data_IF_276540667511
#
_entry.id   IF_276540667511
#
_cell.length_a   1.000
_cell.length_b   1.000
_cell.length_c   1.000
_cell.angle_alpha   90.00
_cell.angle_beta   90.00
_cell.angle_gamma   90.00
#
_symmetry.space_group_name_H-M   'P 1'
#
loop_
_entity.id
_entity.type
_entity.pdbx_description
1 polymer ?
#
# COMPACT_ATOMS: atom_id res chain seq x y z
N UNK A 1 -0.03 95.35 -36.64
CA UNK A 1 -0.24 96.15 -35.95
C UNK A 1 -1.11 96.05 -34.33
N UNK A 2 -1.03 95.72 -33.24
CA UNK A 2 0.11 95.80 -32.64
C UNK A 2 -0.29 94.28 -31.60
N UNK A 3 0.84 93.80 -31.16
CA UNK A 3 1.07 92.58 -30.56
C UNK A 3 0.22 92.49 -29.42
N UNK A 4 -0.25 91.39 -29.00
CA UNK A 4 -0.48 90.81 -27.79
C UNK A 4 0.44 90.05 -27.31
N UNK A 5 1.38 90.25 -26.13
CA UNK A 5 2.04 88.85 -25.58
C UNK A 5 1.23 87.98 -24.46
N UNK A 6 0.84 87.07 -24.73
CA UNK A 6 0.35 86.04 -23.81
C UNK A 6 1.34 85.58 -22.57
N UNK A 7 1.29 85.90 -21.26
CA UNK A 7 2.12 85.36 -20.44
C UNK A 7 1.77 84.00 -19.99
N UNK A 8 2.68 83.19 -20.44
CA UNK A 8 2.83 81.49 -19.89
C UNK A 8 3.39 81.09 -18.37
N UNK A 9 2.24 81.00 -17.49
CA UNK A 9 2.57 80.83 -15.82
C UNK A 9 2.84 79.20 -16.02
N UNK A 10 4.16 78.99 -15.33
CA UNK A 10 4.85 77.86 -15.21
C UNK A 10 4.06 77.77 -14.15
N UNK A 11 3.47 76.93 -14.00
CA UNK A 11 2.99 75.66 -12.91
C UNK A 11 3.86 74.62 -11.98
N UNK A 12 5.08 75.04 -11.38
CA UNK A 12 5.86 73.98 -10.64
C UNK A 12 4.52 72.68 -10.06
N UNK A 13 4.71 71.72 -10.47
CA UNK A 13 4.18 70.73 -10.09
C UNK A 13 4.98 69.68 -9.38
N UNK A 14 4.85 70.10 -7.89
CA UNK A 14 6.16 69.26 -6.94
C UNK A 14 5.41 67.62 -6.86
N UNK A 15 6.56 66.86 -7.81
CA UNK A 15 5.74 65.49 -7.41
C UNK A 15 6.62 64.78 -6.59
N UNK A 16 5.55 64.72 -5.35
CA UNK A 16 5.89 63.90 -4.21
C UNK A 16 5.96 62.63 -4.65
N UNK A 17 7.00 61.78 -4.70
CA UNK A 17 7.33 60.68 -4.73
C UNK A 17 7.02 60.01 -3.31
N UNK A 18 5.97 59.26 -2.62
CA UNK A 18 5.71 58.70 -1.92
C UNK A 18 6.55 57.30 -2.29
N UNK A 19 7.42 56.59 -1.35
CA UNK A 19 8.82 55.80 -1.42
C UNK A 19 7.92 55.08 -0.15
N UNK A 20 6.61 54.33 -1.11
CA UNK A 20 5.85 52.77 -0.23
C UNK A 20 7.08 51.90 -0.14
N UNK A 21 7.78 52.08 0.96
CA UNK A 21 8.16 50.82 1.11
C UNK A 21 7.29 49.56 1.56
N UNK A 22 6.86 49.41 0.68
CA UNK A 22 6.01 47.55 1.39
C UNK A 22 7.06 46.72 1.36
N UNK A 23 7.24 46.98 2.74
CA UNK A 23 7.95 45.23 3.25
C UNK A 23 6.59 44.70 3.16
N UNK A 24 6.86 43.88 2.01
CA UNK A 24 5.53 42.47 1.81
C UNK A 24 6.69 41.09 2.90
N UNK A 25 6.17 41.46 3.33
CA UNK A 25 6.58 40.03 4.64
C UNK A 25 5.64 38.79 4.09
N UNK A 26 6.79 38.42 2.90
CA UNK A 26 6.96 36.91 2.52
C UNK A 26 6.86 36.48 3.76
N UNK A 27 5.63 35.84 3.91
CA UNK A 27 5.75 34.41 5.16
C UNK A 27 7.06 33.71 4.85
N UNK A 28 7.93 33.30 5.79
CA UNK A 28 8.78 32.84 5.27
C UNK A 28 8.50 31.40 5.79
N UNK A 29 7.49 30.27 4.45
CA UNK A 29 7.72 29.30 4.43
C UNK A 29 8.39 28.69 4.71
N UNK A 30 8.66 28.27 5.88
CA UNK A 30 9.51 27.08 7.20
C UNK A 30 9.31 25.86 5.98
N UNK A 31 10.00 26.23 5.03
CA UNK A 31 9.98 24.57 3.74
C UNK A 31 11.48 24.33 4.77
N UNK A 32 11.23 23.55 5.53
CA UNK A 32 12.33 22.47 6.69
C UNK A 32 13.04 21.58 5.29
N UNK A 33 14.07 21.69 4.74
CA UNK A 33 15.31 21.43 4.33
C UNK A 33 16.66 20.92 5.09
N UNK A 34 17.08 19.96 5.00
CA UNK A 34 18.35 19.89 5.67
C UNK A 34 19.30 21.22 6.27
N UNK A 35 18.84 21.44 7.49
CA UNK A 35 19.45 22.49 7.92
C UNK A 35 20.97 22.57 8.18
N UNK A 36 21.73 23.67 7.90
CA UNK A 36 23.01 23.60 8.39
C UNK A 36 23.00 24.46 10.03
N UNK A 37 23.13 23.47 10.44
CA UNK A 37 23.45 23.48 12.02
C UNK A 37 24.79 24.01 12.85
N UNK A 38 24.47 25.42 12.59
CA UNK A 38 26.08 26.11 12.74
C UNK A 38 26.60 25.61 14.28
N UNK A 39 25.81 25.67 15.08
CA UNK A 39 26.23 25.31 16.45
C UNK A 39 27.10 23.99 16.45
N UNK A 40 26.74 23.17 16.12
CA UNK A 40 27.63 21.74 15.52
C UNK A 40 28.26 21.45 14.22
N UNK A 41 28.20 22.32 13.58
CA UNK A 41 28.80 22.86 11.90
C UNK A 41 29.09 21.65 11.31
N UNK A 42 27.31 20.51 11.23
CA UNK A 42 26.66 19.66 10.76
C UNK A 42 25.42 20.16 9.86
N UNK A 43 25.34 19.17 8.85
CA UNK A 43 24.12 19.80 7.96
C UNK A 43 23.56 18.47 8.75
N UNK A 44 21.81 18.95 9.22
CA UNK A 44 20.77 17.82 9.87
C UNK A 44 19.57 18.08 9.53
N UNK A 45 18.96 16.89 9.83
CA UNK A 45 17.58 17.08 9.77
C UNK A 45 16.82 16.71 11.15
N UNK A 46 17.25 16.78 11.90
CA UNK A 46 17.10 16.47 13.73
C UNK A 46 15.67 17.23 14.37
N UNK A 47 15.58 18.76 13.81
CA UNK A 47 14.54 19.73 14.04
C UNK A 47 13.42 19.06 13.77
N UNK A 48 13.87 18.76 12.02
CA UNK A 48 12.43 18.01 11.20
C UNK A 48 11.96 17.16 12.22
N UNK A 49 13.11 16.07 12.19
CA UNK A 49 12.56 15.12 12.91
C UNK A 49 11.80 15.51 14.30
N UNK A 50 12.71 15.75 15.04
CA UNK A 50 12.38 15.88 16.47
C UNK A 50 10.68 16.05 16.67
N UNK A 51 10.45 16.40 16.01
CA UNK A 51 8.94 16.83 15.61
C UNK A 51 7.48 15.66 15.41
N UNK A 52 8.17 15.16 14.75
CA UNK A 52 7.21 13.82 14.14
C UNK A 52 7.60 12.32 14.93
N UNK A 53 8.92 12.24 15.39
CA UNK A 53 9.00 11.12 16.20
C UNK A 53 7.99 10.96 17.24
N UNK A 54 7.69 11.39 17.85
CA UNK A 54 6.34 11.47 19.14
C UNK A 54 5.32 11.06 18.77
N UNK A 55 4.77 11.12 17.20
CA UNK A 55 3.41 10.44 16.70
C UNK A 55 3.97 8.33 16.25
N UNK A 56 5.16 8.16 16.37
CA UNK A 56 5.69 7.45 15.67
C UNK A 56 5.42 6.13 17.21
N UNK A 57 4.83 4.98 17.07
CA UNK A 57 4.57 4.44 18.04
C UNK A 57 5.01 2.73 18.18
N UNK A 58 5.47 1.95 19.12
CA UNK A 58 5.56 0.62 19.10
C UNK A 58 4.35 0.07 19.21
N UNK A 59 4.25 -0.81 18.40
CA UNK A 59 2.81 -1.54 18.67
C UNK A 59 3.69 -3.34 18.97
N UNK A 60 2.96 -3.89 20.08
CA UNK A 60 2.91 -4.91 20.70
C UNK A 60 1.34 -5.84 20.76
N UNK A 61 1.71 -6.81 19.44
CA UNK A 61 0.68 -7.65 19.70
C UNK A 61 0.58 -8.63 20.87
N UNK A 62 -0.74 -8.95 21.36
CA UNK A 62 -0.59 -9.59 22.76
C UNK A 62 -1.67 -10.79 22.12
N UNK A 63 -1.80 -12.19 22.88
CA UNK A 63 -1.97 -13.27 22.63
C UNK A 63 -1.90 -14.30 23.93
N UNK A 64 -3.13 -14.56 24.51
CA UNK A 64 -3.25 -15.92 25.22
C UNK A 64 -3.04 -17.32 24.82
N UNK A 65 -1.99 -17.69 25.58
CA UNK A 65 -2.05 -19.22 25.40
C UNK A 65 -2.92 -20.38 26.14
N UNK A 66 -2.59 -21.34 25.52
CA UNK A 66 -3.67 -22.15 26.23
C UNK A 66 -3.94 -22.33 27.28
N UNK A 67 -2.80 -21.91 28.54
CA UNK A 67 -2.71 -22.22 29.75
C UNK A 67 -3.11 -20.86 30.63
N UNK A 68 -4.44 -19.69 29.64
CA UNK A 68 -3.93 -18.74 29.72
C UNK A 68 -3.43 -17.07 29.90
N UNK A 69 -1.89 -17.37 30.23
CA UNK A 69 -1.11 -16.61 30.73
C UNK A 69 -0.93 -15.84 29.01
N UNK A 70 -1.10 -14.40 29.21
CA UNK A 70 -1.03 -13.28 28.00
C UNK A 70 0.24 -12.96 28.05
N UNK A 71 1.24 -12.92 26.96
CA UNK A 71 2.45 -12.84 26.31
C UNK A 71 2.18 -11.84 25.21
N UNK A 72 3.03 -11.38 24.75
CA UNK A 72 3.33 -10.67 23.54
C UNK A 72 4.28 -11.62 22.37
N UNK A 73 3.03 -11.75 21.37
CA UNK A 73 3.10 -12.68 20.06
C UNK A 73 4.05 -12.26 19.07
N UNK A 74 4.17 -10.66 19.06
CA UNK A 74 4.56 -9.91 17.65
C UNK A 74 4.94 -8.22 18.41
N UNK A 75 5.66 -8.23 17.47
CA UNK A 75 6.12 -6.31 18.20
C UNK A 75 6.30 -5.74 16.78
N UNK A 76 5.75 -4.80 16.47
CA UNK A 76 5.94 -3.74 14.79
C UNK A 76 5.81 -2.45 15.43
N UNK A 77 5.78 -1.70 14.39
CA UNK A 77 5.19 -0.01 14.34
C UNK A 77 3.84 0.41 14.33
N UNK A 78 3.53 1.92 14.42
CA UNK A 78 2.42 2.34 13.61
C UNK A 78 3.09 3.73 14.08
N UNK A 79 2.04 4.68 13.12
CA UNK A 79 1.97 6.23 13.36
C UNK A 79 0.63 6.51 13.42
N UNK A 80 0.81 7.64 14.87
CA UNK A 80 -0.76 8.07 14.88
C UNK A 80 -0.94 9.00 13.94
N UNK A 81 -2.30 8.69 12.95
CA UNK A 81 -2.64 9.56 12.02
C UNK A 81 -3.74 10.77 12.20
N UNK A 82 -4.79 10.26 13.16
CA UNK A 82 -5.78 11.02 14.01
C UNK A 82 -5.26 10.93 15.68
N UNK A 83 -4.93 12.24 16.22
CA UNK A 83 -4.66 12.04 17.36
C UNK A 83 -5.98 12.13 18.37
N UNK A 84 -7.04 13.27 17.57
CA UNK A 84 -8.29 13.23 18.18
C UNK A 84 -9.11 12.06 18.25
N UNK A 85 -9.19 10.89 17.12
CA UNK A 85 -9.93 10.51 17.35
C UNK A 85 -8.97 8.58 18.26
N UNK A 86 -7.66 9.28 17.97
CA UNK A 86 -7.20 7.86 18.42
C UNK A 86 -6.37 6.97 17.77
N UNK A 87 -6.56 6.97 16.08
CA UNK A 87 -6.11 6.28 15.28
C UNK A 87 -4.51 6.34 14.51
N UNK A 88 -4.46 5.03 14.73
CA UNK A 88 -3.01 4.61 14.53
C UNK A 88 -2.74 3.67 13.05
N UNK A 89 -2.34 4.13 12.44
CA UNK A 89 -2.33 3.26 11.20
C UNK A 89 -1.07 2.17 11.50
N UNK A 90 -1.33 1.01 10.88
CA UNK A 90 -0.15 -0.15 10.79
C UNK A 90 -0.12 -1.21 9.92
N UNK A 91 0.46 -2.37 9.74
CA UNK A 91 0.50 -2.95 8.70
C UNK A 91 -0.45 -4.18 9.61
N UNK A 92 -1.32 -4.93 8.96
CA UNK A 92 -2.53 -5.82 8.72
C UNK A 92 -1.61 -7.62 9.28
N UNK A 93 -0.48 -7.91 8.81
CA UNK A 93 0.31 -8.56 9.63
C UNK A 93 1.31 -8.73 11.11
N UNK A 94 1.17 -7.20 11.50
CA UNK A 94 1.72 -7.17 12.60
C UNK A 94 0.43 -7.08 13.55
N UNK A 95 -0.79 -6.59 13.68
CA UNK A 95 -1.91 -7.23 14.48
C UNK A 95 -2.90 -8.83 13.93
N UNK A 96 -1.98 -9.10 12.69
CA UNK A 96 -2.87 -10.62 12.98
C UNK A 96 -2.41 -11.56 14.07
N UNK A 97 -4.05 -12.21 14.28
CA UNK A 97 -3.78 -13.70 15.55
C UNK A 97 -3.60 -12.66 16.76
N UNK A 98 -3.70 -11.68 16.72
CA UNK A 98 -3.85 -11.02 18.12
C UNK A 98 -5.15 -11.00 18.91
N UNK A 99 -4.80 -11.03 20.36
CA UNK A 99 -6.39 -10.79 21.22
C UNK A 99 -6.50 -9.79 21.78
N UNK A 100 -5.63 -8.78 21.97
CA UNK A 100 -5.43 -7.78 21.93
C UNK A 100 -4.18 -7.07 21.43
N UNK A 101 -3.89 -5.59 21.87
CA UNK A 101 -2.53 -4.77 21.57
C UNK A 101 -2.62 -3.68 22.28
N UNK A 102 -1.42 -3.44 22.54
CA UNK A 102 -0.84 -2.11 23.18
C UNK A 102 0.19 -1.45 22.53
N UNK A 103 -0.24 -0.29 22.61
CA UNK A 103 0.68 1.23 22.05
C UNK A 103 1.43 1.47 23.08
N UNK A 104 2.33 1.64 22.63
CA UNK A 104 4.22 2.11 23.75
C UNK A 104 4.37 3.46 22.74
N UNK A 105 3.97 4.43 23.61
CA UNK A 105 4.35 6.17 23.44
C UNK A 105 6.18 5.60 23.45
N UNK A 106 7.08 7.07 22.44
CA UNK A 106 8.44 7.38 23.10
C UNK A 106 8.24 7.94 24.56
N UNK A 107 7.46 8.20 25.13
CA UNK A 107 7.29 8.99 26.14
C UNK A 107 7.69 7.72 27.54
N UNK A 108 7.04 6.52 27.09
CA UNK A 108 7.13 5.81 27.87
C UNK A 108 5.64 5.33 28.36
N UNK A 109 4.71 5.79 27.87
CA UNK A 109 3.23 5.27 28.79
C UNK A 109 3.48 3.96 27.59
N UNK A 110 2.25 2.98 28.33
CA UNK A 110 1.56 1.97 27.67
C UNK A 110 0.48 1.99 27.59
N UNK A 111 -0.76 2.19 26.21
CA UNK A 111 -1.89 2.31 26.46
C UNK A 111 -2.69 1.16 25.70
N UNK A 112 -3.83 0.66 26.14
CA UNK A 112 -4.58 -0.69 25.16
C UNK A 112 -5.15 0.03 23.73
N UNK A 113 -5.04 -0.75 23.30
CA UNK A 113 -5.69 -0.30 21.83
C UNK A 113 -6.64 -1.67 21.19
N UNK A 114 -7.50 -0.97 20.51
CA UNK A 114 -8.71 -1.91 19.86
C UNK A 114 -8.31 -2.14 18.44
N UNK A 115 -8.60 -3.05 17.36
CA UNK A 115 -8.37 -3.30 16.48
C UNK A 115 -9.57 -2.61 15.96
N UNK A 116 -10.10 -1.85 14.88
CA UNK A 116 -10.84 -1.62 14.38
C UNK A 116 -11.36 -1.96 12.93
N UNK A 117 -10.09 -2.50 12.30
CA UNK A 117 -10.08 -3.32 11.04
C UNK A 117 -8.76 -3.55 10.36
N UNK A 118 -8.51 -4.56 9.58
CA UNK A 118 -7.37 -4.73 9.08
C UNK A 118 -7.62 -5.25 7.51
N UNK A 119 -6.49 -4.88 6.58
CA UNK A 119 -6.96 -5.39 4.73
C UNK A 119 -5.71 -6.04 4.75
N UNK A 120 -5.40 -7.91 4.73
CA UNK A 120 -4.85 -7.99 4.00
C UNK A 120 -3.95 -8.23 3.13
N UNK A 121 -4.75 -7.95 1.71
CA UNK A 121 -4.02 -7.70 0.62
C UNK A 121 -3.24 -6.43 0.42
N UNK A 122 -3.72 -5.36 0.91
CA UNK A 122 -2.97 -3.91 1.19
C UNK A 122 -1.29 -4.07 2.01
N UNK A 123 -1.76 -4.96 3.20
CA UNK A 123 -1.04 -5.14 4.61
C UNK A 123 -1.37 -3.60 4.91
N UNK A 124 -2.38 -3.36 5.54
CA UNK A 124 -3.10 -1.99 5.84
C UNK A 124 -4.01 -2.52 7.10
N UNK A 125 -3.86 -1.59 8.59
CA UNK A 125 -4.69 -1.71 9.67
C UNK A 125 -4.42 -1.02 10.38
N UNK A 126 -5.94 -0.27 11.05
CA UNK A 126 -5.58 0.26 11.91
C UNK A 126 -6.24 0.34 13.06
N UNK A 127 -5.64 0.77 13.95
CA UNK A 127 -6.43 0.19 15.62
C UNK A 127 -6.40 1.81 16.14
N UNK A 128 -7.40 1.64 17.10
CA UNK A 128 -8.10 2.48 17.87
C UNK A 128 -7.09 2.82 19.33
N UNK A 129 -6.52 4.00 20.14
CA UNK A 129 -6.18 4.03 21.25
C UNK A 129 -6.33 5.47 21.84
N UNK A 130 -7.31 5.06 23.06
CA UNK A 130 -7.38 6.08 23.80
C UNK A 130 -6.50 7.42 24.65
N UNK A 131 -6.05 8.37 24.20
CA UNK A 131 -5.39 9.77 25.35
C UNK A 131 -3.85 9.56 24.95
N UNK A 132 -4.00 8.68 23.36
CA UNK A 132 -2.92 9.39 23.30
C UNK A 132 -2.09 10.47 23.42
N UNK A 133 -2.17 11.54 23.31
CA UNK A 133 -1.63 12.62 23.63
C UNK A 133 -0.40 13.23 22.99
N UNK A 134 -0.34 12.75 21.58
CA UNK A 134 0.49 13.13 20.77
C UNK A 134 -0.01 13.32 20.08
N UNK A 135 1.07 14.24 18.66
CA UNK A 135 0.30 15.26 17.21
C UNK A 135 -0.09 14.45 17.05
N UNK A 136 -0.61 14.41 15.78
CA UNK A 136 -0.65 13.43 14.54
C UNK A 136 0.37 13.33 13.25
N UNK A 137 0.46 12.48 12.63
CA UNK A 137 1.78 12.77 11.77
C UNK A 137 1.22 13.22 10.95
N UNK A 138 2.09 14.23 10.24
CA UNK A 138 1.36 15.00 8.50
C UNK A 138 1.32 14.04 7.43
N UNK A 139 0.62 14.26 6.82
CA UNK A 139 0.94 13.16 5.30
C UNK A 139 1.01 14.33 4.21
N UNK A 140 1.98 13.64 2.97
CA UNK A 140 1.89 14.34 2.07
C UNK A 140 1.77 13.23 0.94
N UNK A 141 0.77 13.78 -0.03
CA UNK A 141 0.94 13.24 -1.25
C UNK A 141 1.69 12.42 -2.12
N UNK A 142 1.93 10.77 -1.69
CA UNK A 142 2.66 10.24 -2.25
C UNK A 142 2.54 9.59 -3.75
N UNK A 143 1.24 10.11 -4.28
CA UNK A 143 1.25 9.95 -6.07
C UNK A 143 2.36 11.40 -6.57
N UNK A 144 3.04 12.35 -5.55
CA UNK A 144 4.17 13.26 -6.25
C UNK A 144 5.03 12.79 -6.21
N UNK A 145 5.92 11.81 -5.47
CA UNK A 145 7.13 10.83 -5.16
C UNK A 145 7.59 10.99 -6.27
N UNK A 146 8.99 10.90 -6.54
CA UNK A 146 10.46 10.59 -7.66
C UNK A 146 11.15 9.75 -7.15
N UNK A 147 11.44 9.18 -7.74
CA UNK A 147 13.09 8.34 -7.82
C UNK A 147 13.87 9.31 -7.22
N UNK A 148 14.73 9.14 -6.30
CA UNK A 148 15.38 9.80 -6.08
C UNK A 148 15.40 10.70 -4.61
N UNK A 149 13.88 10.96 -4.20
CA UNK A 149 13.78 11.89 -3.46
C UNK A 149 14.24 10.62 -1.79
N UNK A 150 14.54 11.97 -1.30
CA UNK A 150 15.40 11.56 0.14
C UNK A 150 13.97 11.01 0.97
N UNK A 151 14.16 10.07 2.01
CA UNK A 151 13.10 9.38 2.82
C UNK A 151 13.71 9.08 4.09
N UNK A 152 13.19 8.79 5.00
CA UNK A 152 13.61 8.25 6.29
C UNK A 152 12.81 6.95 6.82
N UNK A 153 13.13 5.73 6.65
CA UNK A 153 12.29 4.60 7.38
C UNK A 153 12.55 4.64 8.81
N UNK A 154 11.21 4.99 9.73
CA UNK A 154 11.40 5.22 11.25
C UNK A 154 10.45 4.33 11.96
N UNK A 155 10.69 2.90 12.82
CA UNK A 155 10.39 2.32 13.63
C UNK A 155 11.19 2.03 14.96
N UNK A 156 10.60 1.08 15.00
CA UNK A 156 11.23 0.24 16.36
C UNK A 156 11.89 -1.40 16.34
N UNK A 157 12.98 -1.30 15.62
CA UNK A 157 13.35 -3.09 15.13
C UNK A 157 13.83 -3.76 16.08
N UNK A 158 13.56 -5.38 16.02
CA UNK A 158 14.22 -5.87 16.44
C UNK A 158 14.06 -5.42 18.25
N UNK A 159 13.25 -4.83 18.89
CA UNK A 159 13.21 -4.73 19.93
C UNK A 159 13.77 -3.86 20.95
N UNK A 160 14.39 -2.65 19.92
CA UNK A 160 15.26 -1.94 20.40
C UNK A 160 14.17 -0.42 20.80
N UNK A 161 14.73 0.45 21.18
CA UNK A 161 14.37 1.75 21.08
C UNK A 161 14.01 2.38 19.89
N UNK A 162 12.88 3.19 19.39
CA UNK A 162 13.00 4.33 17.81
C UNK A 162 14.08 4.22 17.48
N UNK A 163 14.11 4.20 16.17
CA UNK A 163 15.04 3.91 15.47
C UNK A 163 14.61 4.58 13.92
N UNK A 164 16.14 5.17 13.38
CA UNK A 164 15.35 5.69 11.81
C UNK A 164 16.73 5.44 10.64
N UNK A 165 16.37 5.08 9.68
CA UNK A 165 16.93 5.06 8.39
C UNK A 165 16.81 5.79 7.68
N UNK A 166 17.87 6.53 7.07
CA UNK A 166 17.97 7.71 5.56
C UNK A 166 17.93 6.31 4.51
N UNK A 167 17.50 6.34 3.42
CA UNK A 167 17.71 5.98 2.12
C UNK A 167 17.32 7.31 1.04
N UNK A 168 16.55 6.69 -0.28
CA UNK A 168 15.91 7.31 -0.94
C UNK A 168 14.60 6.17 -1.67
N UNK A 169 13.75 7.22 -2.25
CA UNK A 169 12.73 6.10 -3.12
C UNK A 169 13.83 5.67 -4.58
N UNK A 170 13.99 4.22 -4.92
CA UNK A 170 14.25 3.73 -5.81
C UNK A 170 13.51 3.25 -6.76
N UNK A 171 12.31 3.22 -6.45
CA UNK A 171 11.49 2.72 -7.15
C UNK A 171 10.12 3.28 -7.05
N UNK A 172 9.10 2.99 -7.69
CA UNK A 172 7.32 3.57 -7.65
C UNK A 172 7.13 2.52 -8.56
N UNK A 173 5.85 1.85 -8.14
CA UNK A 173 4.48 1.23 -8.56
C UNK A 173 5.08 -0.69 -8.60
N UNK A 174 5.63 -0.99 -7.35
CA UNK A 174 5.92 -2.10 -7.30
C UNK A 174 5.30 -3.38 -6.72
N UNK A 175 5.55 -4.11 -7.19
CA UNK A 175 4.54 -5.49 -6.56
C UNK A 175 5.61 -6.57 -6.79
N UNK A 176 5.17 -7.50 -5.65
CA UNK A 176 6.09 -8.70 -5.42
C UNK A 176 5.51 -10.35 -6.41
N UNK A 177 4.29 -9.83 -6.69
CA UNK A 177 3.65 -10.80 -8.02
C UNK A 177 2.69 -9.75 -8.26
N UNK A 178 2.76 -10.42 -9.87
CA UNK A 178 1.45 -9.96 -10.65
C UNK A 178 0.28 -9.44 -10.78
N UNK A 179 -0.27 -9.75 -9.93
CA UNK A 179 -1.71 -10.62 -9.49
C UNK A 179 -2.00 -9.34 -8.36
N UNK A 180 -1.24 -8.93 -7.35
CA UNK A 180 -1.32 -8.57 -6.03
C UNK A 180 -2.18 -6.88 -6.11
N UNK A 181 -2.72 -6.89 -5.59
CA UNK A 181 -3.21 -5.53 -4.97
C UNK A 181 -2.17 -4.50 -4.27
N UNK A 182 -0.90 -4.74 -4.99
CA UNK A 182 0.16 -4.07 -4.49
C UNK A 182 0.73 -2.55 -5.43
N UNK A 183 1.02 -1.81 -4.56
CA UNK A 183 1.27 -0.64 -5.85
C UNK A 183 2.80 0.06 -4.78
N UNK A 184 3.86 -0.52 -4.32
CA UNK A 184 4.49 -0.30 -3.42
C UNK A 184 6.23 0.44 -4.02
N UNK A 185 6.37 1.64 -2.87
CA UNK A 185 7.15 2.44 -3.33
C UNK A 185 8.39 1.58 -2.44
N UNK A 186 9.53 1.40 -3.74
CA UNK A 186 11.33 0.75 -3.11
C UNK A 186 11.60 1.60 -2.73
N UNK A 187 12.29 1.50 -1.14
CA UNK A 187 13.61 2.57 -1.29
C UNK A 187 14.66 1.79 -0.73
N UNK A 188 15.91 1.95 -0.63
CA UNK A 188 16.94 1.58 0.07
C UNK A 188 17.04 1.89 1.26
N UNK A 189 16.38 2.83 2.31
CA UNK A 189 16.37 2.90 3.53
C UNK A 189 16.06 1.81 4.29
N UNK A 190 17.12 1.28 5.12
CA UNK A 190 17.46 0.42 5.68
C UNK A 190 15.66 -0.30 6.88
N UNK A 191 14.93 -1.20 6.12
CA UNK A 191 13.95 -1.89 6.52
C UNK A 191 14.33 -3.56 7.07
N UNK A 192 13.90 -3.01 8.50
CA UNK A 192 14.46 -4.61 8.82
C UNK A 192 12.73 -5.48 10.05
N UNK A 193 12.59 -6.40 10.34
CA UNK A 193 11.81 -6.49 11.20
C UNK A 193 11.75 -5.68 12.63
N UNK A 194 10.54 -5.45 12.75
CA UNK A 194 10.15 -4.11 13.86
C UNK A 194 9.74 -2.87 13.04
N UNK A 195 10.48 -2.50 11.89
CA UNK A 195 10.12 -1.47 11.38
C UNK A 195 8.82 -1.57 11.08
N UNK A 196 7.99 -2.79 10.50
CA UNK A 196 6.31 -3.01 9.67
C UNK A 196 5.58 -2.02 10.23
N UNK A 197 4.82 -1.35 9.73
CA UNK A 197 3.72 -0.06 10.24
C UNK A 197 4.25 0.74 10.64
N UNK A 198 5.71 1.19 10.85
CA UNK A 198 6.11 2.25 10.75
C UNK A 198 6.16 3.06 9.68
N UNK A 199 6.40 4.48 9.64
CA UNK A 199 6.36 5.38 9.11
C UNK A 199 7.55 5.34 7.74
N UNK A 200 7.50 5.93 6.18
CA UNK A 200 8.51 6.10 5.57
C UNK A 200 8.07 7.53 5.86
N UNK A 201 9.12 8.12 5.60
CA UNK A 201 8.90 10.03 5.95
C UNK A 201 9.78 10.58 4.65
N UNK A 202 9.39 11.62 4.41
CA UNK A 202 10.05 12.67 3.52
C UNK A 202 10.75 13.65 4.02
N UNK A 203 11.78 14.00 3.53
CA UNK A 203 12.70 15.58 4.16
C UNK A 203 12.27 16.54 4.58
N UNK A 204 10.82 16.72 4.94
CA UNK A 204 9.68 17.51 5.05
C UNK A 204 9.00 16.43 6.86
N UNK A 205 9.76 15.59 7.02
CA UNK A 205 8.59 15.07 8.30
C UNK A 205 7.55 14.41 7.74
N UNK A 206 7.29 14.48 6.89
CA UNK A 206 5.44 13.85 6.42
C UNK A 206 5.41 12.02 5.87
N UNK A 207 4.58 12.04 6.40
CA UNK A 207 4.57 10.36 5.95
C UNK A 207 3.66 10.26 4.38
N UNK A 208 4.80 9.75 3.52
CA UNK A 208 4.53 9.21 2.39
C UNK A 208 4.46 7.88 2.25
N UNK A 209 4.31 7.05 2.99
CA UNK A 209 4.05 5.37 2.81
C UNK A 209 4.12 4.89 4.21
N UNK A 210 3.36 3.91 4.49
CA UNK A 210 3.95 2.32 5.35
C UNK A 210 4.77 1.46 5.51
N UNK A 211 6.20 1.58 5.90
CA UNK A 211 6.72 0.68 6.02
C UNK A 211 6.26 -0.98 5.90
N UNK A 212 6.15 -1.92 5.19
CA UNK A 212 5.80 -3.25 5.09
C UNK A 212 6.59 -4.62 5.17
N UNK A 213 7.63 -4.46 3.74
CA UNK A 213 8.23 -5.74 3.43
C UNK A 213 9.54 -5.34 3.28
N UNK A 214 10.56 -6.49 2.89
CA UNK A 214 11.65 -6.28 2.45
C UNK A 214 11.85 -7.44 1.03
N UNK A 215 12.86 -7.53 0.55
CA UNK A 215 12.93 -9.02 -0.40
C UNK A 215 14.45 -9.27 0.07
N UNK A 216 14.52 -10.09 1.13
CA UNK A 216 15.23 -10.94 1.50
C UNK A 216 15.06 -12.46 2.20
N UNK A 217 16.52 -13.02 1.61
CA UNK A 217 16.53 -14.55 2.01
C UNK A 217 16.61 -14.71 3.21
N UNK A 218 16.90 -13.87 3.94
CA UNK A 218 17.57 -13.94 5.57
C UNK A 218 17.00 -13.25 6.38
N UNK A 219 15.92 -12.37 6.13
CA UNK A 219 15.38 -11.61 7.24
C UNK A 219 15.75 -10.47 7.68
N UNK A 220 16.94 -9.91 7.58
CA UNK A 220 17.17 -8.32 7.51
C UNK A 220 17.52 -7.49 5.76
N UNK A 221 17.93 -6.27 6.07
CA UNK A 221 17.72 -5.25 4.84
C UNK A 221 18.68 -5.83 3.79
N UNK A 222 18.27 -5.73 2.44
CA UNK A 222 19.86 -6.21 1.96
C UNK A 222 19.81 -4.22 0.91
N UNK A 223 19.50 -3.60 0.72
CA UNK A 223 19.35 -2.59 0.53
C UNK A 223 17.75 -2.41 -0.09
N UNK A 224 16.49 -3.46 -0.24
CA UNK A 224 15.66 -3.52 -0.72
C UNK A 224 13.90 -3.57 -0.04
N UNK A 225 13.71 -2.41 0.35
CA UNK A 225 12.78 -2.31 1.34
C UNK A 225 11.38 -1.66 0.30
N UNK A 226 10.17 -2.34 0.46
CA UNK A 226 8.83 -1.73 0.57
C UNK A 226 7.97 -1.14 1.37
N UNK A 227 7.21 -0.07 0.89
CA UNK A 227 6.28 0.72 1.82
C UNK A 227 5.17 0.46 0.97
N UNK A 228 3.93 0.57 1.61
CA UNK A 228 2.41 1.05 1.25
C UNK A 228 2.28 2.47 0.66
N UNK A 229 2.30 3.20 -0.27
CA UNK A 229 2.02 4.53 -0.27
C UNK A 229 0.98 5.08 0.33
N UNK A 230 1.24 6.22 0.93
CA UNK A 230 0.70 7.01 1.37
C UNK A 230 -1.29 7.27 1.40
N UNK A 231 -1.30 7.74 0.06
CA UNK A 231 -2.51 7.57 -0.40
C UNK A 231 -3.15 6.31 -0.73
N UNK A 232 -2.79 5.14 -0.96
CA UNK A 232 -3.35 4.39 -0.73
C UNK A 232 -4.14 3.41 0.81
N UNK A 233 -2.55 3.51 1.68
CA UNK A 233 -2.66 3.33 2.86
C UNK A 233 -4.23 3.97 3.57
N UNK A 234 -4.21 5.24 3.33
CA UNK A 234 -5.40 6.17 4.07
C UNK A 234 -6.52 5.83 3.22
N UNK A 235 -6.87 5.85 1.97
CA UNK A 235 -7.77 5.36 1.21
C UNK A 235 -8.40 3.79 1.94
N UNK A 236 -7.30 3.03 2.38
CA UNK A 236 -7.72 1.53 2.60
C UNK A 236 -7.90 2.18 4.61
N UNK A 237 -7.31 3.30 5.31
CA UNK A 237 -7.99 3.27 6.88
C UNK A 237 -9.07 3.41 6.64
N UNK A 238 -9.33 4.45 5.94
CA UNK A 238 -10.72 5.78 5.83
C UNK A 238 -11.80 4.43 5.90
N UNK A 239 -11.87 3.39 4.65
CA UNK A 239 -12.87 2.53 4.63
C UNK A 239 -12.94 1.67 5.63
N UNK A 240 -11.38 0.87 6.24
CA UNK A 240 -11.72 0.30 7.40
C UNK A 240 -12.94 0.99 8.97
N UNK A 241 -12.48 2.68 8.72
CA UNK A 241 -12.91 3.25 9.69
C UNK A 241 -14.22 3.26 9.39
N UNK A 242 -14.39 3.47 8.63
CA UNK A 242 -16.63 3.74 8.16
C UNK A 242 -17.33 2.88 8.01
N UNK A 243 -16.37 1.54 7.60
CA UNK A 243 -17.28 0.37 7.34
C UNK A 243 -16.83 -0.77 8.14
N UNK A 244 -15.95 -0.78 8.56
CA UNK A 244 -15.10 -1.97 9.29
C UNK A 244 -14.48 -2.88 8.46
N UNK A 245 -14.26 -2.93 6.99
CA UNK A 245 -13.48 -3.52 6.15
C UNK A 245 -13.05 -2.55 4.85
N UNK A 246 -12.39 -3.03 3.76
CA UNK A 246 -12.37 -2.71 2.37
C UNK A 246 -13.27 -2.94 1.27
N UNK A 247 -14.18 -2.53 0.98
CA UNK A 247 -15.25 -3.17 0.04
C UNK A 247 -14.12 -3.23 -1.28
N UNK A 248 -13.93 -4.12 -2.14
CA UNK A 248 -13.27 -4.24 -3.24
C UNK A 248 -14.06 -3.71 -4.15
N UNK A 249 -13.62 -3.69 -5.24
CA UNK A 249 -14.15 -2.60 -6.75
C UNK A 249 -13.62 -3.65 -7.90
N UNK A 250 -14.57 -3.16 -8.53
CA UNK A 250 -13.74 -3.89 -10.00
C UNK A 250 -14.63 -3.54 -10.82
N UNK A 251 -13.51 -3.24 -12.52
CA UNK A 251 -14.26 -2.64 -13.70
C UNK A 251 -14.72 -4.27 -14.81
N UNK A 252 -14.07 -5.30 -14.30
CA UNK A 252 -14.03 -6.37 -14.89
C UNK A 252 -12.66 -6.46 -16.16
N UNK A 253 -11.79 -6.01 -16.21
CA UNK A 253 -10.42 -6.17 -16.97
C UNK A 253 -9.75 -7.13 -16.67
N UNK A 254 -8.61 -7.48 -17.40
CA UNK A 254 -7.59 -7.94 -17.05
C UNK A 254 -6.30 -7.23 -17.71
N UNK A 255 -5.37 -6.97 -17.04
CA UNK A 255 -4.32 -6.14 -16.92
C UNK A 255 -2.75 -6.61 -17.13
N UNK A 256 -1.73 -6.13 -18.59
CA UNK A 256 -0.54 -6.83 -18.65
C UNK A 256 0.02 -5.19 -18.54
N UNK A 257 1.83 -5.82 -18.45
CA UNK A 257 2.45 -4.25 -18.82
C UNK A 257 2.59 -4.24 -19.89
N UNK A 258 2.77 -2.85 -20.05
CA UNK A 258 3.18 -2.17 -21.51
C UNK A 258 4.29 -2.53 -22.08
N UNK A 259 4.86 -3.15 -23.10
CA UNK A 259 5.90 -4.12 -24.07
C UNK A 259 6.04 -2.56 -24.75
N UNK A 260 7.28 -2.47 -25.18
CA UNK A 260 7.96 -2.23 -26.57
C UNK A 260 6.74 -2.13 -27.60
N UNK A 261 6.70 -3.10 -28.65
CA UNK A 261 5.15 -3.38 -29.14
C UNK A 261 4.03 -2.71 -28.82
N UNK A 262 3.49 -2.57 -27.78
CA UNK A 262 1.86 -1.92 -27.14
C UNK A 262 2.44 -0.73 -27.43
N UNK A 263 3.49 -0.03 -26.82
CA UNK A 263 3.88 0.85 -26.47
C UNK A 263 4.11 1.88 -28.08
N UNK A 264 4.12 0.89 -29.19
CA UNK A 264 4.43 1.46 -30.55
C UNK A 264 3.30 1.47 -31.15
N UNK A 265 2.33 0.25 -31.29
CA UNK A 265 0.85 0.13 -31.31
C UNK A 265 0.36 1.17 -31.36
N UNK A 266 0.07 2.04 -29.84
CA UNK A 266 -1.02 2.99 -29.18
C UNK A 266 -0.11 4.42 -29.71
N UNK A 267 1.09 4.56 -30.33
CA UNK A 267 1.48 5.94 -30.58
C UNK A 267 2.16 6.34 -29.01
N UNK A 268 3.24 5.76 -28.17
CA UNK A 268 3.21 6.38 -26.64
C UNK A 268 4.94 6.08 -26.79
N UNK A 269 5.92 6.79 -26.07
CA UNK A 269 7.35 6.65 -25.89
C UNK A 269 7.80 5.96 -24.66
N UNK A 270 6.97 5.65 -23.64
CA UNK A 270 7.04 5.63 -22.21
C UNK A 270 6.01 4.21 -22.21
N UNK A 271 6.78 3.60 -21.03
CA UNK A 271 6.15 2.11 -20.22
C UNK A 271 5.38 1.95 -19.54
N UNK A 272 5.15 3.06 -18.78
CA UNK A 272 4.06 3.77 -17.62
C UNK A 272 2.81 3.37 -18.39
N UNK A 273 1.65 2.98 -17.60
CA UNK A 273 0.86 2.51 -17.82
C UNK A 273 0.04 1.12 -17.40
N UNK A 274 -1.09 0.72 -17.40
CA UNK A 274 -1.71 -0.48 -17.63
C UNK A 274 -1.95 -0.76 -19.25
N UNK A 275 -1.55 -2.23 -19.58
CA UNK A 275 -2.29 -2.75 -20.86
C UNK A 275 -3.41 -3.15 -20.54
N UNK A 276 -4.38 -3.08 -20.91
CA UNK A 276 -6.05 -3.88 -21.03
C UNK A 276 -5.39 -4.90 -22.15
N UNK A 277 -5.35 -6.22 -21.42
CA UNK A 277 -5.02 -7.65 -21.74
C UNK A 277 -6.74 -8.28 -22.26
N UNK A 278 -7.91 -8.16 -21.47
CA UNK A 278 -9.29 -8.10 -21.93
C UNK A 278 -10.36 -7.52 -21.31
N UNK A 279 -10.97 -7.59 -21.96
CA UNK A 279 -12.59 -6.78 -21.03
C UNK A 279 -13.47 -7.59 -21.01
N UNK A 280 -13.91 -8.29 -19.92
CA UNK A 280 -14.90 -8.72 -19.61
C UNK A 280 -16.50 -8.39 -20.18
N UNK A 281 -17.01 -9.56 -21.27
CA UNK A 281 -18.65 -8.74 -21.67
C UNK A 281 -19.58 -8.24 -20.41
N UNK A 282 -20.41 -7.67 -20.80
CA UNK A 282 -21.15 -6.63 -19.99
C UNK A 282 -20.53 -6.06 -18.52
N UNK A 283 -18.92 -5.98 -18.32
CA UNK A 283 -18.70 -5.21 -16.91
C UNK A 283 -18.77 -3.90 -17.19
N UNK A 284 -18.15 -3.21 -16.29
CA UNK A 284 -18.20 -1.64 -16.26
C UNK A 284 -17.67 -1.29 -17.34
N UNK A 285 -16.50 -2.10 -17.30
CA UNK A 285 -15.30 -1.07 -18.26
C UNK A 285 -15.67 -1.48 -20.24
N UNK A 286 -16.48 -2.78 -20.46
CA UNK A 286 -17.47 -3.16 -21.35
C UNK A 286 -18.34 -1.73 -21.61
N UNK A 287 -19.38 -1.85 -21.41
CA UNK A 287 -20.01 -1.17 -21.21
C UNK A 287 -19.83 0.85 -21.50
N UNK A 288 -19.03 0.78 -20.90
CA UNK A 288 -18.17 2.61 -20.99
C UNK A 288 -17.29 2.30 -22.05
N UNK A 289 -17.15 1.11 -23.28
CA UNK A 289 -16.21 0.98 -24.21
C UNK A 289 -14.83 1.09 -24.24
N UNK A 290 -14.12 0.56 -23.39
CA UNK A 290 -13.12 0.41 -23.34
C UNK A 290 -12.82 -1.46 -23.61
N UNK A 291 -11.43 -1.12 -24.45
CA UNK A 291 -10.86 -2.44 -25.46
C UNK A 291 -9.45 -3.20 -25.05
N UNK A 292 -9.54 -4.19 -25.34
CA UNK A 292 -8.49 -4.83 -24.99
C UNK A 292 -7.30 -4.05 -26.32
N UNK A 293 -6.12 -3.52 -26.09
CA UNK A 293 -5.07 -3.01 -26.63
C UNK A 293 -5.50 -1.60 -26.27
N UNK A 294 -5.94 -1.17 -25.62
CA UNK A 294 -5.66 0.06 -25.05
C UNK A 294 -5.24 0.21 -23.85
N UNK A 295 -4.58 1.41 -23.30
CA UNK A 295 -2.91 1.60 -22.53
C UNK A 295 -4.16 2.81 -21.85
N UNK A 296 -4.30 2.34 -20.41
CA UNK A 296 -4.39 3.21 -19.07
C UNK A 296 -3.46 3.63 -18.64
N UNK A 297 -3.36 5.46 -19.15
CA UNK A 297 -2.27 6.41 -18.17
C UNK A 297 -2.62 7.04 -16.91
N UNK A 298 -3.83 7.39 -16.61
CA UNK A 298 -4.27 7.61 -15.28
C UNK A 298 -5.62 7.34 -14.97
N UNK A 299 -5.52 7.27 -13.75
CA UNK A 299 -6.82 6.72 -12.91
C UNK A 299 -7.25 7.78 -11.99
N UNK A 300 -8.26 8.56 -11.74
CA UNK A 300 -9.01 10.10 -11.08
C UNK A 300 -7.73 10.60 -10.86
N UNK A 301 -6.92 11.26 -12.20
CA UNK A 301 -6.21 12.05 -11.89
C UNK A 301 -4.82 11.67 -11.59
N UNK A 302 -4.58 10.28 -11.14
CA UNK A 302 -3.15 9.81 -11.03
C UNK A 302 -2.23 8.81 -11.92
N UNK A 303 -1.17 9.06 -12.26
CA UNK A 303 -0.68 8.64 -13.02
C UNK A 303 -0.42 7.12 -12.90
N UNK A 304 -0.82 6.36 -13.84
CA UNK A 304 -0.63 4.87 -13.63
C UNK A 304 0.57 4.20 -13.89
N UNK A 305 1.17 3.58 -12.97
CA UNK A 305 2.92 3.18 -12.59
C UNK A 305 3.44 1.99 -13.67
N UNK A 306 2.44 1.76 -13.14
CA UNK A 306 2.13 -0.40 -13.74
C UNK A 306 0.59 -0.65 -13.57
N UNK A 307 0.64 -1.93 -13.97
CA UNK A 307 -0.87 -2.75 -13.90
C UNK A 307 -1.20 -3.28 -12.46
N UNK A 308 -0.30 -3.45 -11.58
CA UNK A 308 -0.76 -3.56 -10.35
C UNK A 308 -0.62 -2.78 -9.34
N UNK A 309 -0.34 -0.90 -9.58
CA UNK A 309 -1.13 0.30 -9.47
C UNK A 309 -2.16 0.59 -9.49
N UNK A 310 -2.22 0.56 -10.99
CA UNK A 310 -3.99 0.35 -11.21
C UNK A 310 -5.22 -0.39 -10.79
N UNK A 311 -4.78 -1.58 -10.64
CA UNK A 311 -5.46 -3.26 -9.77
C UNK A 311 -5.30 -2.49 -8.34
N UNK A 312 -4.61 -2.11 -7.69
CA UNK A 312 -4.31 -1.52 -6.69
C UNK A 312 -5.84 -0.37 -5.88
N UNK A 313 -5.32 0.23 -6.93
CA UNK A 313 -6.27 1.60 -6.96
C UNK A 313 -8.11 1.68 -7.41
N UNK A 314 -8.20 0.50 -8.33
CA UNK A 314 -9.36 -0.03 -8.76
C UNK A 314 -10.25 -0.55 -7.57
N UNK A 315 -9.09 -1.70 -6.99
CA UNK A 315 -9.83 -2.54 -5.95
C UNK A 315 -10.17 -1.77 -4.24
N UNK A 316 -9.40 -0.79 -4.42
CA UNK A 316 -10.01 0.26 -3.05
C UNK A 316 -10.54 1.65 -3.56
N UNK A 317 -11.47 1.29 -4.71
CA UNK A 317 -12.43 2.29 -5.37
C UNK A 317 -13.79 2.09 -4.69
N UNK A 318 -14.56 3.08 -4.17
CA UNK A 318 -15.74 2.95 -3.60
C UNK A 318 -16.82 2.25 -5.02
N UNK A 319 -17.05 0.92 -4.76
CA UNK A 319 -18.40 0.56 -5.43
C UNK A 319 -19.34 1.66 -5.91
N UNK A 320 -19.91 1.60 -7.03
CA UNK A 320 -21.13 2.38 -7.17
C UNK A 320 -20.44 3.83 -7.35
N UNK A 321 -19.44 4.22 -7.23
CA UNK A 321 -19.13 5.92 -7.45
C UNK A 321 -18.42 5.51 -9.11
N UNK A 322 -18.34 6.71 -9.75
CA UNK A 322 -18.05 7.12 -11.13
C UNK A 322 -16.01 7.49 -10.82
N UNK A 323 -15.62 7.03 -11.69
CA UNK A 323 -13.77 7.84 -11.44
C UNK A 323 -13.29 7.52 -13.17
N UNK A 324 -12.49 8.55 -13.25
CA UNK A 324 -12.29 8.84 -14.63
C UNK A 324 -11.04 7.74 -14.70
N UNK A 325 -10.69 7.71 -15.99
CA UNK A 325 -9.94 6.61 -16.69
C UNK A 325 -9.18 7.88 -18.00
N UNK A 326 -7.91 8.05 -18.16
CA UNK A 326 -7.44 8.48 -18.96
C UNK A 326 -6.80 7.38 -20.14
N UNK A 327 -6.90 7.16 -21.07
CA UNK A 327 -6.62 5.93 -21.72
C UNK A 327 -6.08 6.71 -23.67
N UNK A 328 -5.09 5.70 -24.00
CA UNK A 328 -4.84 5.73 -25.28
C UNK A 328 -4.94 4.33 -26.09
N UNK A 329 -5.64 4.41 -27.37
CA UNK A 329 -5.92 3.09 -28.12
C UNK A 329 -5.20 3.56 -29.51
N UNK A 330 -4.97 4.68 -29.95
CA UNK A 330 -4.01 4.88 -31.38
C UNK A 330 -3.67 6.83 -31.20
N UNK A 331 -2.34 6.33 -32.21
CA UNK A 331 -1.79 7.80 -32.26
C UNK A 331 -1.11 8.41 -31.04
N UNK A 332 -0.56 7.77 -30.06
CA UNK A 332 -0.73 8.55 -28.98
C UNK A 332 -1.80 9.62 -28.20
N UNK A 333 -2.86 9.66 -28.61
CA UNK A 333 -4.23 10.74 -28.36
C UNK A 333 -4.79 10.01 -27.27
N UNK A 334 -4.42 10.77 -25.81
CA UNK A 334 -5.28 10.45 -24.99
C UNK A 334 -7.16 11.05 -24.73
N UNK A 335 -7.70 9.73 -24.29
CA UNK A 335 -8.79 10.25 -24.11
C UNK A 335 -9.58 9.82 -23.27
N UNK A 336 -10.15 10.26 -22.41
CA UNK A 336 -11.33 10.36 -20.95
C UNK A 336 -12.23 9.39 -21.05
N UNK A 337 -12.69 8.96 -20.03
CA UNK A 337 -14.14 7.86 -19.68
C UNK A 337 -14.01 7.46 -18.20
N UNK A 338 -15.32 8.08 -17.86
CA UNK A 338 -16.01 7.58 -16.81
C UNK A 338 -16.48 6.62 -16.46
N UNK A 339 -16.01 5.77 -15.47
CA UNK A 339 -16.80 4.23 -15.25
C UNK A 339 -16.88 4.36 -14.06
N UNK A 340 -18.07 3.31 -13.51
CA UNK A 340 -18.85 3.29 -12.11
C UNK A 340 -18.04 2.18 -11.86
N UNK A 341 -16.97 2.40 -10.75
CA UNK A 341 -16.53 0.95 -10.45
C UNK A 341 -17.81 -0.11 -9.56
N UNK A 342 -18.00 -1.05 -10.18
CA UNK A 342 -18.73 -2.31 -9.28
C UNK A 342 -18.01 -2.86 -8.29
N UNK A 343 -18.71 -3.21 -7.04
CA UNK A 343 -18.54 -4.36 -6.03
C UNK A 343 -17.53 -5.81 -6.95
N UNK A 344 -16.94 -6.12 -6.33
CA UNK A 344 -15.99 -6.75 -6.97
C UNK A 344 -16.53 -8.46 -6.25
N UNK A 345 -17.03 -9.08 -7.46
CA UNK A 345 -18.23 -10.23 -6.66
C UNK A 345 -16.84 -11.48 -6.56
N UNK A 346 -15.92 -11.72 -5.93
CA UNK A 346 -15.24 -13.11 -6.25
C UNK A 346 -16.10 -13.99 -6.55
N UNK A 347 -15.73 -14.80 -7.60
CA UNK A 347 -16.55 -16.18 -8.14
C UNK A 347 -16.97 -17.01 -7.00
N UNK A 348 -17.70 -17.42 -6.87
CA UNK A 348 -18.12 -18.30 -5.56
C UNK A 348 -17.36 -19.69 -6.40
N UNK A 349 -15.99 -20.36 -5.25
CA UNK A 349 -15.51 -21.47 -5.40
C UNK A 349 -16.26 -22.38 -5.10
N UNK A 350 -17.65 -23.14 -5.41
CA UNK A 350 -18.48 -24.19 -4.88
C UNK A 350 -17.90 -25.56 -4.77
N UNK A 351 -16.58 -25.87 -5.26
CA UNK A 351 -16.09 -27.40 -5.23
C UNK A 351 -14.86 -26.79 -5.72
N UNK A 352 -13.76 -28.08 -5.55
CA UNK A 352 -12.53 -28.51 -5.54
C UNK A 352 -12.10 -28.75 -7.00
N UNK A 353 -13.47 -29.28 -7.89
CA UNK A 353 -12.85 -29.13 -9.51
C UNK A 353 -13.04 -28.00 -9.68
N UNK A 354 -13.64 -27.25 -9.62
CA UNK A 354 -13.37 -25.39 -10.00
C UNK A 354 -12.38 -24.82 -9.96
N UNK A 355 -11.65 -25.64 -8.75
CA UNK A 355 -10.25 -24.95 -8.75
C UNK A 355 -8.88 -25.50 -9.82
N UNK A 356 -9.94 -26.98 -10.34
CA UNK A 356 -9.10 -27.50 -11.12
C UNK A 356 -7.47 -28.27 -10.77
N UNK A 357 -8.54 -28.42 -9.68
CA UNK A 357 -7.14 -29.98 -8.90
C UNK A 357 -7.39 -31.06 -8.59
N UNK A 358 -7.06 -32.28 -8.77
CA UNK A 358 -6.97 -33.25 -8.46
C UNK A 358 -6.44 -33.86 -6.89
N UNK A 359 -7.15 -34.52 -6.02
CA UNK A 359 -6.36 -34.24 -4.50
C UNK A 359 -6.82 -35.94 -4.47
N UNK A 360 -5.33 -36.57 -3.58
CA UNK A 360 -5.76 -37.75 -2.61
C UNK A 360 -5.32 -37.15 -1.34
N UNK A 361 -5.47 -38.52 -0.65
CA UNK A 361 -4.68 -38.25 1.24
C UNK A 361 -2.88 -38.63 1.03
N UNK A 362 -2.13 -37.87 1.40
CA UNK A 362 -0.98 -38.13 1.68
C UNK A 362 -0.40 -39.05 2.31
N UNK A 363 0.46 -39.82 1.55
CA UNK A 363 1.18 -40.88 1.71
C UNK A 363 2.83 -41.02 2.64
N UNK A 364 2.97 -41.99 3.25
CA UNK A 364 4.79 -41.78 3.83
C UNK A 364 5.41 -42.09 2.75
N UNK A 365 5.16 -41.99 1.51
CA UNK A 365 6.16 -42.08 0.39
C UNK A 365 6.41 -40.40 -0.30
N UNK A 366 5.05 -39.41 0.42
CA UNK A 366 5.12 -38.40 -1.03
C UNK A 366 6.23 -36.88 0.07
N UNK A 367 7.32 -37.04 0.62
CA UNK A 367 7.83 -36.55 1.40
C UNK A 367 6.92 -35.65 2.47
N UNK A 368 6.12 -35.94 3.27
CA UNK A 368 5.08 -35.49 4.58
C UNK A 368 6.24 -35.55 5.30
N UNK A 369 6.63 -33.65 6.20
CA UNK A 369 7.21 -33.69 7.07
C UNK A 369 6.78 -34.47 8.16
N UNK A 370 7.54 -34.66 9.16
CA UNK A 370 6.87 -35.28 10.68
C UNK A 370 6.09 -34.85 11.52
N UNK A 371 4.83 -34.89 11.83
CA UNK A 371 3.73 -34.62 12.56
C UNK A 371 2.77 -33.77 11.52
N UNK A 372 2.65 -33.69 10.01
CA UNK A 372 2.48 -32.89 9.37
C UNK A 372 1.04 -34.30 8.47
N UNK A 373 -0.11 -33.99 8.86
CA UNK A 373 -1.05 -34.50 7.53
C UNK A 373 -1.57 -33.64 6.87
N UNK A 374 -2.16 -34.20 6.01
CA UNK A 374 -2.12 -33.33 4.62
C UNK A 374 -2.77 -34.14 2.83
N UNK A 375 -3.22 -33.24 2.38
CA UNK A 375 -3.68 -33.61 0.76
C UNK A 375 -2.81 -33.40 0.10
N UNK A 376 -2.61 -34.81 -0.50
CA UNK A 376 -1.40 -34.49 -2.11
C UNK A 376 -1.98 -34.01 -3.19
N UNK A 377 -1.45 -33.07 -3.66
CA UNK A 377 -1.85 -32.74 -4.74
C UNK A 377 -1.44 -33.58 -6.55
N UNK A 378 -2.39 -33.77 -6.97
CA UNK A 378 -2.14 -35.16 -7.81
C UNK A 378 -1.51 -34.63 -9.42
N UNK A 379 -2.45 -33.43 -9.63
CA UNK A 379 -2.58 -33.04 -10.75
C UNK A 379 -3.06 -31.47 -10.40
N UNK A 380 -2.45 -30.43 -11.06
CA UNK A 380 -2.95 -29.22 -11.58
C UNK A 380 -3.20 -28.78 -12.75
N UNK A 381 -4.18 -28.13 -13.07
CA UNK A 381 -4.87 -28.14 -14.40
C UNK A 381 -4.24 -26.56 -14.86
N UNK A 382 -3.31 -26.36 -16.24
CA UNK A 382 -3.22 -25.22 -16.74
C UNK A 382 -4.41 -24.51 -16.75
N UNK A 383 -3.58 -23.13 -16.39
CA UNK A 383 -5.04 -21.73 -16.47
C UNK A 383 -6.01 -21.78 -14.86
N UNK A 384 -5.96 -22.85 -14.48
CA UNK A 384 -6.75 -23.19 -13.28
C UNK A 384 -6.62 -21.90 -12.37
N UNK A 385 -7.39 -21.96 -11.17
CA UNK A 385 -7.68 -20.83 -10.03
C UNK A 385 -6.16 -21.59 -9.42
N UNK A 386 -6.32 -22.36 -9.10
CA UNK A 386 -5.18 -23.02 -8.64
C UNK A 386 -3.66 -23.22 -9.28
N UNK A 387 -3.43 -23.20 -10.44
CA UNK A 387 -2.33 -22.92 -11.07
C UNK A 387 -1.98 -21.36 -11.40
N UNK A 388 -3.13 -20.34 -11.12
CA UNK A 388 -2.69 -19.35 -11.49
C UNK A 388 -2.14 -18.77 -9.70
N UNK A 389 -3.14 -19.34 -9.01
CA UNK A 389 -2.08 -19.43 -7.33
C UNK A 389 -0.69 -19.75 -7.14
N UNK A 390 -0.35 -20.62 -8.01
CA UNK A 390 1.22 -21.28 -8.15
C UNK A 390 1.29 -22.35 -6.83
N UNK A 391 -0.19 -23.20 -6.92
CA UNK A 391 0.07 -24.79 -6.58
C UNK A 391 0.35 -25.67 -7.42
N UNK A 392 1.58 -26.11 -7.21
CA UNK A 392 1.97 -27.19 -8.38
C UNK A 392 1.59 -28.81 -7.41
N UNK A 393 1.65 -29.74 -8.57
CA UNK A 393 1.60 -30.82 -8.18
C UNK A 393 2.72 -31.38 -7.61
N UNK A 394 2.35 -32.50 -6.15
CA UNK A 394 3.70 -32.62 -5.17
C UNK A 394 3.27 -31.65 -3.85
N UNK A 395 2.30 -30.62 -4.22
CA UNK A 395 2.27 -30.01 -2.92
C UNK A 395 1.67 -30.72 -1.79
N UNK A 396 1.55 -30.43 -0.30
CA UNK A 396 0.53 -31.38 0.51
C UNK A 396 -0.26 -30.17 1.20
N UNK A 397 -1.47 -30.14 0.88
CA UNK A 397 -2.16 -28.92 1.48
C UNK A 397 -2.14 -29.48 3.13
N UNK A 398 -1.75 -28.81 3.86
CA UNK A 398 -1.83 -28.66 5.37
C UNK A 398 -2.85 -28.41 6.43
N UNK A 399 -2.75 -27.09 5.88
CA UNK A 399 -4.12 -26.12 6.53
C UNK A 399 -4.85 -25.38 5.64
N UNK A 400 -6.08 -25.25 5.72
CA UNK A 400 -6.81 -23.73 4.92
C UNK A 400 -7.44 -22.74 5.89
N UNK A 401 -7.36 -21.92 5.37
CA UNK A 401 -7.40 -20.67 6.71
C UNK A 401 -7.18 -20.96 7.56
N UNK A 402 -6.03 -21.45 8.71
CA UNK A 402 -5.64 -22.04 9.98
C UNK A 402 -6.28 -23.01 10.09
N UNK A 403 -7.00 -24.02 9.86
CA UNK A 403 -8.08 -25.36 10.02
C UNK A 403 -7.01 -26.15 9.18
N UNK A 404 -6.65 -27.67 10.19
CA UNK A 404 -6.15 -28.61 9.54
C UNK A 404 -6.44 -29.00 8.47
N UNK A 405 -6.20 -29.59 7.59
CA UNK A 405 -6.64 -30.41 6.61
C UNK A 405 -5.94 -32.16 6.55
N UNK A 406 -7.08 -33.13 7.08
CA UNK A 406 -6.85 -34.66 8.09
C UNK A 406 -7.60 -35.35 6.49
N UNK A 407 -8.36 -34.64 5.60
CA UNK A 407 -9.20 -35.77 4.56
C UNK A 407 -9.16 -34.64 3.55
N UNK A 408 -9.80 -35.08 2.48
CA UNK A 408 -10.57 -34.60 1.19
C UNK A 408 -12.00 -33.53 1.23
N UNK A 409 -12.46 -34.69 1.86
CA UNK A 409 -14.40 -33.87 2.39
C UNK A 409 -13.55 -33.24 3.63
N UNK A 410 -12.64 -32.97 4.34
CA UNK A 410 -12.50 -31.53 5.31
C UNK A 410 -11.46 -30.25 4.58
N UNK A 411 -10.85 -30.85 3.08
CA UNK A 411 -10.36 -29.96 2.48
C UNK A 411 -11.43 -29.31 1.33
N UNK A 412 -12.36 -29.87 0.61
CA UNK A 412 -13.61 -29.28 0.09
C UNK A 412 -14.67 -28.66 0.92
N UNK A 413 -14.90 -29.10 2.45
CA UNK A 413 -15.45 -28.34 3.22
C UNK A 413 -14.97 -26.77 3.53
N UNK A 414 -14.01 -26.97 3.60
CA UNK A 414 -13.30 -25.70 3.90
C UNK A 414 -12.83 -24.56 2.67
N UNK A 415 -12.62 -25.34 1.72
CA UNK A 415 -12.49 -24.00 0.16
C UNK A 415 -14.02 -23.72 -0.12
N UNK A 416 -14.81 -24.59 -0.01
CA UNK A 416 -16.48 -24.10 0.12
C UNK A 416 -16.93 -22.76 1.07
N UNK A 417 -16.44 -23.28 2.34
CA UNK A 417 -16.60 -22.26 3.74
C UNK A 417 -15.85 -20.79 3.08
N UNK A 418 -14.77 -21.19 2.39
CA UNK A 418 -13.96 -19.70 1.84
C UNK A 418 -14.19 -18.82 0.95
N UNK A 419 -15.77 -19.07 0.55
CA UNK A 419 -16.34 -18.34 -0.21
C UNK A 419 -15.72 -17.29 -1.69
N UNK A 420 -14.75 -18.02 -2.10
CA UNK A 420 -13.98 -17.57 -2.93
C UNK A 420 -12.28 -17.19 -2.84
N UNK A 421 -12.17 -17.18 -1.44
CA UNK A 421 -10.95 -16.71 -1.12
C UNK A 421 -10.59 -17.41 -0.01
N UNK A 422 -9.22 -18.86 -0.45
CA UNK A 422 -8.54 -19.21 0.50
C UNK A 422 -7.32 -19.52 0.88
N UNK A 423 -6.74 -19.55 1.95
CA UNK A 423 -5.40 -19.18 2.30
C UNK A 423 -5.03 -20.95 2.65
N UNK A 424 -4.45 -21.22 2.19
CA UNK A 424 -3.60 -22.47 1.78
C UNK A 424 -2.01 -22.06 2.51
N UNK A 425 -1.58 -23.72 3.29
CA UNK A 425 -0.42 -23.85 3.95
C UNK A 425 -0.30 -25.00 3.12
N UNK A 426 0.69 -25.01 2.15
CA UNK A 426 1.08 -25.88 1.69
C UNK A 426 2.87 -26.40 1.99
N UNK A 427 3.22 -27.84 1.93
CA UNK A 427 4.32 -28.10 1.86
C UNK A 427 5.11 -28.63 0.76
N UNK A 428 5.73 -28.19 0.30
CA UNK A 428 6.45 -28.21 -0.89
C UNK A 428 8.26 -28.51 -0.73
N UNK A 429 8.69 -29.67 -1.17
CA UNK A 429 9.78 -30.53 -0.55
C UNK A 429 10.00 -30.34 0.97
N UNK A 430 9.13 -30.22 1.80
CA UNK A 430 9.01 -30.22 3.62
C UNK A 430 9.55 -28.67 3.84
N UNK A 431 9.31 -27.27 3.35
CA UNK A 431 8.75 -26.09 3.30
C UNK A 431 7.80 -25.99 3.44
N UNK A 432 7.00 -25.27 4.33
CA UNK A 432 5.54 -24.44 4.35
C UNK A 432 5.67 -23.41 3.71
N UNK A 433 4.91 -23.51 2.80
CA UNK A 433 4.43 -21.93 1.65
C UNK A 433 3.34 -21.82 1.96
N UNK A 434 2.97 -20.37 2.54
CA UNK A 434 1.46 -19.83 2.10
C UNK A 434 0.71 -19.86 0.70
N UNK A 435 -0.18 -19.91 0.25
CA UNK A 435 -0.53 -20.24 -1.25
C UNK A 435 -2.30 -19.61 -0.72
N UNK A 436 -2.28 -18.44 -1.62
CA UNK A 436 -3.34 -17.93 -1.47
C UNK A 436 -4.23 -18.37 -2.70
N UNK A 437 -5.24 -18.98 -2.97
CA UNK A 437 -6.22 -19.08 -4.15
C UNK A 437 -7.77 -17.97 -3.40
N UNK A 438 -7.52 -17.64 -4.87
CA UNK A 438 -8.56 -16.40 -5.15
C UNK A 438 -9.58 -16.99 -6.51
N UNK A 439 -10.55 -17.49 -6.28
CA UNK A 439 -11.32 -17.48 -7.77
C UNK A 439 -12.41 -16.37 -8.16
#
# INVERSE_FOLDING_TARGET
MPHLLKSFAIGIFTLSIMTGCETSTLAKSNQSFAQFDKSRNVLSFADTLDSVLPSIVRIGNVKQNSEGKVGLSGIGSGAVFDAESGYVITNAHVVAGGDGFVVNLPDGRTVKAKLVGMDTPTDIAVLQADDLRVAAVRTANSDNLRVGDIVFAVGYPLGLEQSLSLGVISGLGRSSSGESLQDFIQTDAAINSGNSGGPLLDSQGRLVGVNTAILSKGGGSNGIGFSVPSMLAFQVANQIIENGEVRRGSIGIEMARVSEKASEAVGIDHWNGALIASVRPESAAANAGLKSGDVVTHFDGRKVKSPSALRAWIGVATPGKPYAFTYVREKGVEKNIDIAVTAFKAPVIESLEQLGVSLRRATSQDNVPRGVSGIYVERVRDESPAAKAGLQVGDIIGEINNELVTTKHVCDRLITEAKGRARLLVYRYGVAIPVIIES
#
